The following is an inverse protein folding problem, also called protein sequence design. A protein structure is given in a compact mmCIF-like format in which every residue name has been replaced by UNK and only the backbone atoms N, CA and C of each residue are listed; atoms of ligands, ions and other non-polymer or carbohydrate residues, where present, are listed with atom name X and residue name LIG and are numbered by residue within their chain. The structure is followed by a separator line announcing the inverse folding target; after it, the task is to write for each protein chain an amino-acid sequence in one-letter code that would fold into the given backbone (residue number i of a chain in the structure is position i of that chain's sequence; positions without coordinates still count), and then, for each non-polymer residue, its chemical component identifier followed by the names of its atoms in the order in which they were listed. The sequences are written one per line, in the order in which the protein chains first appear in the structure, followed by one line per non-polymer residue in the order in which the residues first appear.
data_IF_937567612880
#
_entry.id   IF_937567612880
#
_cell.length_a   1.000
_cell.length_b   1.000
_cell.length_c   1.000
_cell.angle_alpha   90.00
_cell.angle_beta   90.00
_cell.angle_gamma   90.00
#
_symmetry.space_group_name_H-M   'P 1'
#
loop_
_entity.id
_entity.type
_entity.pdbx_description
1 polymer ?
#
# COMPACT_ATOMS: atom_id res chain seq x y z
N UNK A 1 24.43 4.93 3.56
CA UNK A 1 24.43 6.53 4.22
C UNK A 1 23.48 6.46 5.48
N UNK A 2 23.60 7.18 6.65
CA UNK A 2 23.14 7.50 7.77
C UNK A 2 21.90 8.24 7.58
N UNK A 3 20.52 8.35 7.88
CA UNK A 3 19.38 8.83 7.54
C UNK A 3 18.40 9.22 8.94
N UNK A 4 18.41 10.31 9.47
CA UNK A 4 17.52 10.67 10.79
C UNK A 4 16.75 11.47 9.92
N UNK A 5 15.48 11.83 10.05
CA UNK A 5 14.60 12.48 9.20
C UNK A 5 13.51 12.39 8.18
N UNK A 6 13.25 13.21 7.28
CA UNK A 6 12.63 12.73 6.07
C UNK A 6 13.58 12.79 4.52
N UNK A 7 13.58 11.98 3.75
CA UNK A 7 14.53 11.88 2.42
C UNK A 7 13.86 11.74 1.26
N UNK A 8 13.95 12.42 0.13
CA UNK A 8 13.07 10.99 -1.05
C UNK A 8 14.72 10.74 -1.82
N UNK A 9 14.31 9.67 -2.18
CA UNK A 9 15.75 9.39 -2.97
C UNK A 9 15.26 9.21 -4.36
N UNK A 10 15.83 9.21 -5.12
CA UNK A 10 16.07 8.71 -6.46
C UNK A 10 16.99 8.40 -7.35
N UNK A 11 17.65 6.85 -7.17
CA UNK A 11 18.43 6.20 -7.07
C UNK A 11 18.58 5.40 -8.98
N UNK A 12 19.69 5.61 -9.27
CA UNK A 12 19.80 5.00 -10.64
C UNK A 12 20.19 3.52 -10.79
N UNK A 13 19.84 2.76 -11.69
CA UNK A 13 20.39 1.51 -11.50
C UNK A 13 21.43 0.86 -11.69
N UNK A 14 21.59 -0.10 -10.65
CA UNK A 14 23.05 -0.33 -10.80
C UNK A 14 22.79 -1.72 -9.46
N UNK A 15 23.10 -3.06 -10.28
CA UNK A 15 23.13 -4.51 -9.39
C UNK A 15 24.34 -4.73 -8.91
N UNK A 16 25.21 -3.55 -9.49
CA UNK A 16 26.92 -4.15 -8.76
C UNK A 16 27.00 -3.48 -7.51
N UNK A 17 26.39 -2.37 -8.07
CA UNK A 17 26.56 -1.32 -6.34
C UNK A 17 24.96 -0.91 -5.99
N UNK A 18 24.69 -2.04 -5.08
CA UNK A 18 23.41 -1.54 -4.28
C UNK A 18 23.50 -0.62 -3.37
N UNK A 19 22.96 0.65 -3.44
CA UNK A 19 22.35 1.82 -2.38
C UNK A 19 21.73 1.42 -0.96
N UNK A 20 22.19 1.70 0.02
CA UNK A 20 21.95 1.29 1.25
C UNK A 20 21.78 2.78 1.96
N UNK A 21 20.49 2.54 2.78
CA UNK A 21 20.19 3.69 3.54
C UNK A 21 19.74 2.88 4.60
N UNK A 22 20.56 3.50 5.79
CA UNK A 22 20.67 3.54 7.47
C UNK A 22 19.87 4.08 8.30
N UNK A 23 19.05 3.56 8.93
CA UNK A 23 18.18 4.41 10.05
C UNK A 23 18.34 3.71 11.64
N UNK A 24 17.89 4.24 12.58
CA UNK A 24 18.43 4.08 13.97
C UNK A 24 17.81 2.26 14.17
N UNK A 25 16.55 2.04 13.08
CA UNK A 25 16.55 0.76 13.38
C UNK A 25 16.14 -0.49 12.01
N UNK A 26 16.13 0.55 10.62
CA UNK A 26 15.97 -0.62 9.43
C UNK A 26 17.15 -0.34 8.75
N UNK A 27 17.53 -0.71 7.60
CA UNK A 27 18.37 -0.81 6.49
C UNK A 27 17.66 -0.95 5.62
N UNK A 28 17.88 -0.11 4.97
CA UNK A 28 16.91 0.05 3.30
C UNK A 28 18.32 -0.68 1.74
N UNK A 29 18.05 -1.16 1.66
CA UNK A 29 18.68 -1.91 0.44
C UNK A 29 18.19 -1.74 -1.01
N UNK A 30 18.56 -1.14 -2.05
CA UNK A 30 17.75 -1.22 -3.55
C UNK A 30 18.88 -1.34 -4.70
N UNK A 31 18.78 -1.33 -5.64
CA UNK A 31 19.07 -1.39 -7.25
C UNK A 31 18.93 -0.18 -8.10
N UNK A 32 18.15 0.24 -7.42
CA UNK A 32 17.47 1.16 -8.87
C UNK A 32 16.27 1.58 -8.86
N UNK A 33 15.98 2.65 -7.34
CA UNK A 33 14.73 2.68 -7.48
C UNK A 33 14.36 4.45 -7.03
N UNK A 34 12.95 4.99 -7.07
CA UNK A 34 12.30 5.73 -6.47
C UNK A 34 11.37 5.71 -5.14
N UNK A 35 12.27 6.22 -3.83
CA UNK A 35 11.12 5.86 -2.86
C UNK A 35 12.01 6.89 -1.44
N UNK A 36 10.68 6.73 -0.43
CA UNK A 36 10.93 8.03 0.61
C UNK A 36 11.04 7.41 1.91
N UNK A 37 12.07 7.55 2.41
CA UNK A 37 12.56 6.87 4.20
C UNK A 37 12.00 8.08 4.86
N UNK A 38 10.88 7.79 5.86
CA UNK A 38 10.57 8.69 7.00
C UNK A 38 11.14 8.20 8.55
N UNK A 39 12.14 8.68 9.34
CA UNK A 39 12.70 7.87 10.35
C UNK A 39 13.14 9.35 11.29
N UNK A 40 11.86 10.07 11.55
CA UNK A 40 11.87 11.00 12.62
C UNK A 40 12.54 10.63 13.99
N UNK A 41 13.56 10.84 14.92
CA UNK A 41 13.58 10.43 16.35
C UNK A 41 12.52 10.50 17.28
N UNK A 42 11.44 11.42 16.83
CA UNK A 42 10.44 11.83 17.93
C UNK A 42 9.14 11.02 17.04
N UNK A 43 9.51 10.48 16.26
CA UNK A 43 8.13 9.21 15.64
C UNK A 43 8.42 8.38 16.01
N UNK A 44 7.36 7.98 16.69
CA UNK A 44 7.24 6.25 17.25
C UNK A 44 7.27 4.67 16.00
N UNK A 45 7.55 5.23 14.67
CA UNK A 45 7.96 4.42 13.75
C UNK A 45 8.55 4.88 12.42
N UNK A 46 9.24 4.17 11.56
CA UNK A 46 9.99 4.27 10.64
C UNK A 46 8.53 3.76 9.64
N UNK A 47 9.13 4.53 8.61
CA UNK A 47 8.09 4.22 7.08
C UNK A 47 9.24 4.48 6.00
N UNK A 48 8.92 3.30 5.03
CA UNK A 48 9.88 3.60 3.68
C UNK A 48 8.60 3.05 2.76
N UNK A 49 8.72 4.47 2.05
CA UNK A 49 7.68 4.30 1.06
C UNK A 49 7.79 4.01 -0.54
N UNK A 50 7.56 3.30 -1.23
CA UNK A 50 7.94 2.84 -2.28
C UNK A 50 7.30 3.45 -3.74
N UNK A 51 7.83 4.15 -4.32
CA UNK A 51 7.12 4.99 -5.95
C UNK A 51 7.27 4.41 -6.89
N UNK A 52 8.81 3.65 -6.97
CA UNK A 52 9.28 2.97 -8.67
C UNK A 52 10.63 1.82 -8.35
N UNK A 53 10.12 0.58 -8.76
CA UNK A 53 11.33 -0.10 -8.62
C UNK A 53 10.91 -1.27 -7.39
N UNK A 54 12.29 -1.91 -7.09
CA UNK A 54 12.25 -3.13 -5.83
C UNK A 54 12.68 -2.44 -4.98
N UNK A 55 12.13 -2.59 -3.35
CA UNK A 55 12.79 -1.81 -2.14
C UNK A 55 13.18 -3.30 -0.97
N UNK A 56 14.45 -3.33 -0.44
CA UNK A 56 14.80 -4.71 0.17
C UNK A 56 14.60 -3.81 1.71
N UNK A 57 13.63 -4.09 2.70
CA UNK A 57 13.91 -3.28 4.01
C UNK A 57 14.29 -3.90 4.86
N UNK A 58 15.22 -4.30 5.78
CA UNK A 58 15.11 -5.15 6.98
C UNK A 58 15.68 -4.44 8.06
N UNK A 59 15.09 -5.01 9.25
CA UNK A 59 15.30 -4.32 10.23
C UNK A 59 17.06 -4.53 10.79
N UNK A 60 17.26 -3.50 11.42
CA UNK A 60 18.66 -3.13 11.89
C UNK A 60 19.09 -3.87 12.97
N UNK A 61 19.67 -5.45 13.54
CA UNK A 61 19.60 -5.38 14.31
C UNK A 61 21.31 -5.06 15.03
N UNK A 62 21.34 -4.35 16.52
CA UNK A 62 22.80 -3.88 16.98
C UNK A 62 23.25 -4.68 16.76
N UNK A 63 24.77 -4.04 16.38
CA UNK A 63 25.59 -5.24 16.09
C UNK A 63 26.13 -6.11 17.55
N UNK A 64 26.09 -7.34 17.65
CA UNK A 64 26.53 -8.01 19.07
C UNK A 64 27.46 -7.14 19.89
N UNK A 65 27.45 -6.77 20.95
CA UNK A 65 28.65 -6.88 21.93
C UNK A 65 28.97 -7.98 21.88
N UNK A 66 30.37 -7.98 22.83
CA UNK A 66 31.01 -9.25 22.71
C UNK A 66 30.68 -10.60 23.79
N UNK A 67 29.78 -10.15 24.73
CA UNK A 67 29.23 -10.77 25.79
C UNK A 67 27.89 -11.40 25.28
N UNK A 68 27.25 -10.80 23.92
CA UNK A 68 25.92 -11.44 23.11
C UNK A 68 26.10 -12.66 21.77
N UNK A 69 27.31 -12.83 21.57
CA UNK A 69 28.16 -13.91 20.64
C UNK A 69 28.07 -14.86 21.60
N UNK A 70 27.95 -14.93 22.65
CA UNK A 70 27.81 -16.79 23.07
C UNK A 70 26.75 -17.30 23.22
N UNK A 71 25.65 -16.33 23.90
CA UNK A 71 24.46 -17.12 23.83
C UNK A 71 23.44 -16.98 22.32
N UNK A 72 23.83 -17.01 21.36
CA UNK A 72 23.20 -17.04 20.07
C UNK A 72 21.93 -17.69 19.86
N UNK A 73 20.76 -17.93 21.00
CA UNK A 73 20.11 -18.83 20.83
C UNK A 73 19.03 -17.59 19.64
N UNK A 74 19.15 -17.56 18.13
CA UNK A 74 18.59 -16.74 17.33
C UNK A 74 17.27 -16.88 17.23
N UNK A 75 16.57 -15.68 18.23
CA UNK A 75 15.47 -14.98 18.72
C UNK A 75 14.50 -14.78 16.66
N UNK A 76 13.65 -15.68 16.98
CA UNK A 76 12.84 -15.04 15.13
C UNK A 76 13.27 -14.12 14.51
N UNK A 77 14.01 -14.32 13.68
CA UNK A 77 14.76 -13.62 12.65
C UNK A 77 13.35 -12.72 11.97
N UNK A 78 13.21 -11.41 12.65
CA UNK A 78 12.36 -10.15 12.02
C UNK A 78 12.68 -10.22 10.44
N UNK A 79 11.63 -11.12 9.74
CA UNK A 79 11.84 -11.09 8.19
C UNK A 79 12.27 -9.92 7.13
N UNK A 80 13.26 -10.04 6.80
CA UNK A 80 13.26 -8.74 5.81
C UNK A 80 12.30 -8.63 5.02
N UNK A 81 11.62 -7.82 4.30
CA UNK A 81 10.38 -7.23 3.63
C UNK A 81 10.86 -6.88 2.39
N UNK A 82 10.74 -7.19 0.79
CA UNK A 82 10.49 -6.56 -0.08
C UNK A 82 9.32 -5.76 -0.22
N UNK A 83 9.65 -4.49 -0.55
CA UNK A 83 8.50 -3.96 -1.09
C UNK A 83 8.27 -3.76 -2.75
N UNK A 84 7.15 -3.19 -3.53
CA UNK A 84 7.28 -2.94 -4.74
C UNK A 84 6.23 -1.63 -4.74
N UNK A 85 6.19 -1.25 -5.91
CA UNK A 85 5.84 0.07 -6.01
C UNK A 85 4.51 0.52 -5.72
N UNK A 86 3.84 1.10 -5.05
CA UNK A 86 2.74 1.99 -4.10
C UNK A 86 2.12 0.74 -2.98
N UNK A 87 3.65 0.29 -2.57
CA UNK A 87 3.49 -0.72 -0.61
C UNK A 87 4.68 0.31 -0.17
N UNK A 88 4.29 0.34 0.91
CA UNK A 88 5.34 0.81 2.11
C UNK A 88 5.36 0.11 3.51
N UNK A 89 6.73 -0.01 3.79
CA UNK A 89 6.99 -0.74 5.23
C UNK A 89 6.65 0.07 6.52
N UNK A 90 6.25 -0.13 7.52
CA UNK A 90 5.85 0.74 8.09
C UNK A 90 6.82 -0.51 9.56
N UNK A 91 7.91 0.28 10.43
CA UNK A 91 8.18 -0.33 11.76
C UNK A 91 7.87 0.25 12.60
N UNK A 92 7.16 -0.47 13.77
CA UNK A 92 7.06 -0.02 14.65
C UNK A 92 8.31 -0.67 15.96
N UNK A 93 9.09 0.16 16.32
CA UNK A 93 10.44 0.10 17.76
C UNK A 93 9.72 -0.81 18.80
N UNK A 94 8.67 -0.14 19.37
CA UNK A 94 8.33 -0.63 20.50
C UNK A 94 8.04 -2.67 20.52
N UNK A 95 7.08 -2.77 19.34
CA UNK A 95 6.91 -3.97 18.60
C UNK A 95 7.50 -4.63 18.22
N UNK A 96 8.99 -4.25 17.74
CA UNK A 96 9.90 -4.48 16.45
C UNK A 96 9.39 -5.28 15.87
N UNK A 97 8.59 -4.97 15.35
CA UNK A 97 7.54 -5.34 14.03
C UNK A 97 7.29 -4.87 13.07
N UNK A 98 8.21 -4.77 11.88
CA UNK A 98 7.94 -4.39 10.18
C UNK A 98 6.93 -4.96 9.50
N UNK A 99 5.96 -4.33 8.86
CA UNK A 99 4.49 -4.72 8.51
C UNK A 99 4.97 -4.25 7.10
N UNK A 100 4.08 -4.42 5.92
CA UNK A 100 4.14 -4.17 5.04
C UNK A 100 2.52 -3.67 5.02
N UNK A 101 2.17 -2.49 4.24
CA UNK A 101 1.09 -1.83 4.00
C UNK A 101 1.41 -0.81 2.66
N UNK A 102 -0.29 -0.67 1.88
CA UNK A 102 -0.21 0.03 1.05
C UNK A 102 0.35 1.06 0.99
N UNK A 103 0.28 2.06 0.33
CA UNK A 103 1.02 3.59 -0.01
C UNK A 103 -0.74 4.38 0.32
N UNK A 104 -0.34 5.69 1.09
CA UNK A 104 -1.76 6.12 1.34
C UNK A 104 -2.02 7.06 -0.04
N UNK A 105 -0.93 7.21 -0.97
CA UNK A 105 -1.67 7.49 -2.31
C UNK A 105 -0.81 6.65 -3.56
N UNK A 106 -1.38 5.92 -3.53
CA UNK A 106 -0.87 5.12 -5.09
C UNK A 106 -1.16 5.63 -6.54
N UNK A 107 -0.04 5.26 -7.22
CA UNK A 107 0.54 6.05 -8.48
C UNK A 107 0.26 5.03 -9.52
N UNK A 108 -0.50 4.98 -10.69
CA UNK A 108 -0.75 4.13 -11.66
C UNK A 108 0.65 3.50 -12.47
N UNK A 109 0.82 2.50 -12.19
CA UNK A 109 1.91 1.60 -13.12
C UNK A 109 1.73 1.39 -14.49
N UNK A 110 0.55 1.06 -14.57
CA UNK A 110 0.05 0.92 -16.28
C UNK A 110 -1.50 1.63 -16.37
N UNK A 111 -0.82 2.88 -16.99
CA UNK A 111 -2.12 4.09 -17.39
C UNK A 111 -3.20 3.09 -18.70
N UNK A 112 -4.63 3.09 -18.40
CA UNK A 112 -5.70 2.68 -19.01
C UNK A 112 -6.49 3.60 -18.66
N UNK A 113 -7.06 4.34 -19.97
CA UNK A 113 -8.75 4.55 -19.36
C UNK A 113 -9.62 3.93 -18.41
N UNK A 114 -10.05 4.49 -16.76
CA UNK A 114 -10.98 3.83 -16.55
C UNK A 114 -12.45 4.62 -16.39
N UNK A 115 -13.00 3.73 -17.48
CA UNK A 115 -14.37 3.76 -17.91
C UNK A 115 -15.27 2.80 -18.03
N UNK A 116 -15.97 2.47 -17.25
CA UNK A 116 -16.69 0.86 -16.80
C UNK A 116 -18.24 1.60 -16.70
N UNK A 117 -18.89 0.77 -17.73
CA UNK A 117 -20.28 0.98 -17.83
C UNK A 117 -21.23 -0.25 -17.64
N UNK A 118 -21.68 -0.49 -16.17
CA UNK A 118 -22.04 -2.00 -16.45
C UNK A 118 -21.33 -2.80 -16.02
N UNK A 119 -20.28 -2.63 -15.49
CA UNK A 119 -19.08 -3.86 -16.06
C UNK A 119 -19.08 -4.43 -14.57
N UNK A 120 -19.10 -5.91 -14.95
CA UNK A 120 -19.13 -7.21 -13.77
C UNK A 120 -17.42 -6.16 -12.52
N UNK A 121 -17.86 -6.84 -11.32
CA UNK A 121 -17.04 -5.65 -10.28
C UNK A 121 -15.70 -6.77 -10.27
N UNK A 122 -16.17 -8.18 -10.79
CA UNK A 122 -14.66 -8.82 -10.78
C UNK A 122 -13.42 -8.04 -12.10
N UNK A 123 -13.72 -8.01 -13.19
CA UNK A 123 -13.53 -7.44 -14.56
C UNK A 123 -12.51 -5.69 -13.79
N UNK A 124 -13.49 -5.14 -13.09
CA UNK A 124 -13.01 -4.02 -12.68
C UNK A 124 -11.89 -4.07 -11.75
N UNK A 125 -12.22 -5.05 -10.97
CA UNK A 125 -11.28 -5.37 -9.74
C UNK A 125 -9.71 -5.93 -10.06
N UNK A 126 -10.04 -7.03 -11.19
CA UNK A 126 -8.92 -6.99 -11.78
C UNK A 126 -8.27 -5.91 -12.65
N UNK A 127 -8.83 -4.93 -13.10
CA UNK A 127 -8.15 -3.95 -14.02
C UNK A 127 -7.92 -3.08 -13.09
N UNK A 128 -7.69 -2.55 -11.64
CA UNK A 128 -7.39 -1.68 -10.78
C UNK A 128 -6.25 -2.33 -10.29
N UNK A 129 -6.30 -3.74 -9.79
CA UNK A 129 -5.28 -4.90 -9.44
C UNK A 129 -3.93 -4.44 -10.38
N UNK A 130 -4.44 -4.61 -11.69
CA UNK A 130 -2.80 -4.40 -12.49
C UNK A 130 -3.04 -2.94 -13.18
N UNK A 131 -3.43 -1.94 -12.86
CA UNK A 131 -2.99 -0.62 -12.96
C UNK A 131 -2.28 -0.27 -11.89
N UNK A 132 -2.72 -0.09 -10.27
CA UNK A 132 -1.68 0.25 -9.35
C UNK A 132 -0.64 -1.22 -8.84
N UNK A 133 -1.00 -2.35 -9.49
CA UNK A 133 0.13 -3.03 -8.61
C UNK A 133 -0.15 -3.51 -7.43
N UNK A 134 -1.59 -3.78 -6.99
CA UNK A 134 -2.13 -4.06 -5.69
C UNK A 134 -2.27 -5.50 -5.65
N UNK A 135 -2.28 -6.24 -4.94
CA UNK A 135 -2.97 -7.53 -4.60
C UNK A 135 -4.59 -7.03 -4.07
N UNK A 136 -5.61 -7.43 -4.50
CA UNK A 136 -6.95 -7.17 -3.92
C UNK A 136 -7.42 -9.02 -4.38
N UNK A 137 -7.71 -9.19 -3.28
CA UNK A 137 -8.44 -10.62 -2.65
C UNK A 137 -10.03 -10.50 -2.40
N UNK A 138 -10.43 -11.25 -2.93
CA UNK A 138 -12.41 -11.16 -3.14
C UNK A 138 -12.77 -12.80 -3.55
N UNK A 139 -14.22 -12.79 -3.05
CA UNK A 139 -14.49 -14.65 -3.21
C UNK A 139 -15.27 -13.97 -4.63
N UNK A 140 -14.91 -15.35 -5.58
CA UNK A 140 -16.01 -14.59 -6.75
C UNK A 140 -17.11 -14.53 -6.88
N UNK A 141 -17.64 -15.35 -5.92
CA UNK A 141 -19.18 -15.81 -5.92
C UNK A 141 -20.10 -14.58 -5.17
N UNK A 142 -18.83 -13.90 -3.69
CA UNK A 142 -20.20 -12.35 -3.42
C UNK A 142 -19.87 -11.85 -4.17
N UNK A 143 -18.92 -11.39 -5.93
CA UNK A 143 -18.96 -10.89 -6.73
C UNK A 143 -19.59 -10.92 -7.72
N UNK A 144 -20.43 -12.31 -7.96
CA UNK A 144 -20.74 -12.58 -9.13
C UNK A 144 -22.06 -12.20 -9.58
N UNK A 145 -22.20 -11.47 -10.81
CA UNK A 145 -23.35 -10.86 -11.16
C UNK A 145 -23.73 -9.45 -10.66
N UNK A 146 -23.05 -9.06 -9.91
CA UNK A 146 -22.44 -7.55 -9.62
C UNK A 146 -21.81 -6.77 -10.65
N UNK A 147 -22.26 -5.95 -11.27
CA UNK A 147 -21.98 -4.45 -12.12
C UNK A 147 -21.68 -3.05 -11.38
N UNK A 148 -20.68 -2.49 -12.15
CA UNK A 148 -20.44 -1.34 -11.19
C UNK A 148 -20.07 -0.07 -12.74
N UNK A 149 -21.00 0.88 -12.19
CA UNK A 149 -20.00 2.02 -12.97
C UNK A 149 -19.48 2.83 -12.63
N UNK A 150 -17.71 2.94 -13.24
CA UNK A 150 -16.77 3.30 -12.43
C UNK A 150 -15.97 4.60 -13.64
N UNK A 151 -16.27 5.78 -13.43
CA UNK A 151 -15.27 6.63 -13.95
C UNK A 151 -14.30 7.54 -12.89
N UNK A 152 -13.13 7.68 -13.96
CA UNK A 152 -12.07 8.13 -13.23
C UNK A 152 -12.51 9.37 -13.56
N UNK A 153 -13.40 10.64 -12.50
CA UNK A 153 -12.95 12.11 -12.72
C UNK A 153 -11.45 12.64 -12.78
N UNK A 154 -10.92 13.21 -14.05
CA UNK A 154 -10.10 14.12 -14.42
C UNK A 154 -9.77 14.46 -13.12
N UNK A 155 -9.07 15.55 -12.79
CA UNK A 155 -8.76 16.30 -11.48
C UNK A 155 -9.30 17.84 -12.39
N UNK A 156 -10.32 17.79 -12.31
CA UNK A 156 -10.69 19.58 -13.01
C UNK A 156 -10.11 20.43 -12.13
N UNK A 157 -8.81 21.23 -12.71
CA UNK A 157 -8.69 22.65 -11.83
C UNK A 157 -9.47 23.29 -13.33
N UNK A 158 -10.69 23.47 -12.72
CA UNK A 158 -11.79 24.84 -13.10
C UNK A 158 -13.33 24.11 -12.86
N UNK A 159 -14.58 24.45 -12.41
CA UNK A 159 -14.73 26.07 -12.66
C UNK A 159 -15.87 26.27 -11.14
N UNK A 160 -15.93 27.02 -10.33
CA UNK A 160 -16.85 28.16 -9.25
C UNK A 160 -17.88 28.23 -10.75
N UNK A 161 -18.32 27.91 -10.56
CA UNK A 161 -19.93 28.00 -11.02
C UNK A 161 -21.28 27.33 -10.50
N UNK A 162 -22.41 28.35 -9.30
CA UNK A 162 -23.40 28.17 -9.37
C UNK A 162 -24.14 26.87 -8.65
N UNK A 163 -24.62 27.59 -7.34
CA UNK A 163 -25.45 26.72 -6.52
C UNK A 163 -27.22 27.05 -7.07
N UNK A 164 -28.46 26.25 -6.34
CA UNK A 164 -28.86 25.38 -4.69
C UNK A 164 -29.54 24.37 -5.20
N UNK A 165 -30.02 23.67 -3.85
CA UNK A 165 -31.38 23.91 -3.16
C UNK A 165 -32.09 21.79 -3.00
N UNK A 166 -32.52 21.89 -1.80
CA UNK A 166 -33.23 21.00 -1.22
C UNK A 166 -32.92 19.26 -1.53
N UNK A 167 -32.93 18.33 -0.44
CA UNK A 167 -33.52 17.93 0.55
C UNK A 167 -33.29 16.87 1.07
N UNK A 168 -32.95 16.89 2.50
CA UNK A 168 -33.43 15.59 3.05
C UNK A 168 -33.64 14.01 2.86
N UNK A 169 -32.30 13.19 2.76
CA UNK A 169 -33.15 11.88 3.77
C UNK A 169 -31.55 11.09 4.47
N UNK A 170 -31.90 10.92 5.49
CA UNK A 170 -31.17 10.04 6.67
C UNK A 170 -30.46 8.87 5.20
N UNK A 171 -29.11 8.95 6.04
CA UNK A 171 -28.55 7.31 5.42
C UNK A 171 -27.73 7.10 6.78
N UNK A 172 -27.16 6.69 7.71
CA UNK A 172 -26.51 6.17 8.80
C UNK A 172 -25.00 5.99 8.15
N UNK A 173 -24.38 6.51 8.74
CA UNK A 173 -22.71 6.56 8.51
C UNK A 173 -22.17 5.69 9.49
N UNK A 174 -22.00 4.24 8.13
CA UNK A 174 -21.14 2.97 8.60
C UNK A 174 -19.85 3.13 7.83
N UNK A 175 -18.95 3.88 8.40
CA UNK A 175 -17.38 4.03 7.64
C UNK A 175 -16.99 2.54 7.70
N UNK A 176 -16.85 1.93 6.80
CA UNK A 176 -16.55 0.96 5.97
C UNK A 176 -15.04 1.56 5.99
N UNK A 177 -14.22 1.15 6.43
CA UNK A 177 -12.80 1.17 5.62
C UNK A 177 -12.55 1.44 4.35
N UNK A 178 -12.28 2.92 3.89
CA UNK A 178 -12.13 3.35 2.43
C UNK A 178 -10.79 3.11 2.06
N UNK A 179 -11.35 2.49 0.71
CA UNK A 179 -10.04 2.22 -0.15
C UNK A 179 -8.80 3.66 -0.46
N UNK A 180 -7.49 3.85 0.00
CA UNK A 180 -6.91 4.63 -0.36
C UNK A 180 -7.04 5.73 -1.42
N UNK A 181 -7.50 5.42 -2.18
CA UNK A 181 -8.69 5.59 -3.60
C UNK A 181 -9.59 6.67 -3.25
N UNK A 182 -9.37 7.89 -2.91
CA UNK A 182 -10.09 8.76 -2.34
C UNK A 182 -10.73 9.51 -3.20
N UNK A 183 -10.36 9.23 -4.41
CA UNK A 183 -10.55 9.74 -5.99
C UNK A 183 -11.72 9.01 -6.64
N UNK A 184 -11.96 8.04 -6.01
CA UNK A 184 -13.19 7.28 -7.25
C UNK A 184 -14.57 6.80 -6.56
N UNK A 185 -14.95 7.52 -7.03
CA UNK A 185 -16.70 7.47 -7.13
C UNK A 185 -17.33 5.78 -7.46
N UNK A 186 -17.68 5.37 -6.75
CA UNK A 186 -18.24 4.18 -7.25
C UNK A 186 -19.44 4.34 -6.43
N UNK A 187 -20.59 4.04 -7.69
CA UNK A 187 -22.29 4.01 -7.93
C UNK A 187 -22.09 2.86 -7.82
N UNK A 188 -22.93 2.47 -7.09
CA UNK A 188 -23.43 0.52 -7.30
C UNK A 188 -24.74 0.36 -7.29
N UNK A 189 -25.01 -0.28 -8.11
CA UNK A 189 -26.52 -0.19 -8.78
C UNK A 189 -27.26 -1.01 -7.78
N UNK A 190 -28.72 -0.70 -7.29
CA UNK A 190 -29.15 -1.39 -6.08
C UNK A 190 -29.67 -2.59 -6.37
N UNK A 191 -29.43 -3.11 -7.48
CA UNK A 191 -30.21 -4.40 -7.59
C UNK A 191 -30.08 -5.77 -6.94
N UNK A 192 -28.85 -6.07 -5.89
CA UNK A 192 -28.52 -6.93 -5.41
C UNK A 192 -27.86 -6.91 -4.16
N UNK A 193 -27.59 -7.75 -3.53
CA UNK A 193 -27.09 -7.67 -2.16
C UNK A 193 -25.43 -7.58 -2.10
N UNK A 194 -25.41 -7.01 -3.22
CA UNK A 194 -23.63 -6.76 -3.29
C UNK A 194 -23.04 -5.39 -2.42
N UNK A 195 -23.91 -5.48 -1.32
CA UNK A 195 -23.90 -4.38 -0.20
C UNK A 195 -22.49 -4.80 0.50
N UNK A 196 -21.98 -6.36 0.82
CA UNK A 196 -21.52 -6.88 1.31
C UNK A 196 -19.71 -7.62 0.92
N UNK A 197 -19.40 -6.46 0.00
CA UNK A 197 -18.04 -6.81 -0.48
C UNK A 197 -17.35 -7.12 0.10
N UNK A 198 -16.76 -8.32 0.82
CA UNK A 198 -16.06 -8.88 1.97
C UNK A 198 -14.85 -8.76 1.26
N UNK A 199 -13.83 -7.39 1.00
CA UNK A 199 -12.30 -7.16 0.73
C UNK A 199 -11.78 -8.06 1.52
N UNK A 200 -11.15 -9.62 1.21
CA UNK A 200 -10.49 -10.17 2.16
C UNK A 200 -9.12 -10.02 1.98
N UNK A 201 -8.77 -8.37 2.81
CA UNK A 201 -7.69 -7.70 3.15
C UNK A 201 -7.02 -7.82 1.63
N UNK A 202 -6.81 -6.14 1.09
CA UNK A 202 -5.83 -5.78 0.38
C UNK A 202 -4.44 -5.92 1.10
N UNK A 203 -3.95 -7.04 0.74
CA UNK A 203 -2.29 -7.39 1.00
C UNK A 203 -1.76 -6.86 -0.15
N UNK A 204 -0.24 -6.24 0.29
CA UNK A 204 0.24 -6.09 -0.23
C UNK A 204 1.12 -7.36 -1.05
N UNK A 205 1.12 -7.81 -2.24
CA UNK A 205 1.70 -8.49 -2.94
C UNK A 205 3.38 -8.96 -2.43
N UNK A 206 3.40 -10.06 -2.23
CA UNK A 206 4.93 -10.52 -1.77
C UNK A 206 5.30 -11.24 -0.72
N UNK A 207 4.13 -11.91 0.23
CA UNK A 207 4.83 -12.51 1.12
C UNK A 207 3.71 -13.99 1.83
N UNK A 208 4.51 -14.88 2.22
CA UNK A 208 3.99 -15.99 1.99
C UNK A 208 2.55 -16.50 2.39
N UNK A 209 1.56 -16.89 1.62
CA UNK A 209 0.45 -17.43 2.25
C UNK A 209 0.18 -18.59 2.90
N UNK A 210 -0.31 -17.38 4.27
CA UNK A 210 -0.47 -18.97 5.36
C UNK A 210 -1.52 -19.48 4.63
N UNK A 211 -1.40 -20.29 4.23
CA UNK A 211 -2.19 -21.54 4.04
C UNK A 211 -2.88 -22.17 5.78
N UNK A 212 -3.90 -21.62 6.19
CA UNK A 212 -4.55 -22.27 7.19
C UNK A 212 -5.92 -23.47 6.47
N UNK A 213 -5.39 -24.71 7.24
CA UNK A 213 -6.81 -26.15 6.92
C UNK A 213 -7.97 -25.57 7.82
#
# INVERSE_FOLDING_TARGET
MYLSGEAFFRVAHDAAHPFRVLTAHLETRVLGTSFTVRAYPQQAGTVVQVRTGRVRVSPRRPAPTVAQAQNRTLGPAVRALVLLPNQQAVYAPGRQQLRRELTPQPVLLAPQPFAFDNRPVAEVLEALKTAYGVDIRYSPAAVAGCTVNLHRQASLRQARSAVPGHGSDLFPSRRANYFPFNWLSVNLTPEKPCIFIAIVCITPTGGPAARGE
#
